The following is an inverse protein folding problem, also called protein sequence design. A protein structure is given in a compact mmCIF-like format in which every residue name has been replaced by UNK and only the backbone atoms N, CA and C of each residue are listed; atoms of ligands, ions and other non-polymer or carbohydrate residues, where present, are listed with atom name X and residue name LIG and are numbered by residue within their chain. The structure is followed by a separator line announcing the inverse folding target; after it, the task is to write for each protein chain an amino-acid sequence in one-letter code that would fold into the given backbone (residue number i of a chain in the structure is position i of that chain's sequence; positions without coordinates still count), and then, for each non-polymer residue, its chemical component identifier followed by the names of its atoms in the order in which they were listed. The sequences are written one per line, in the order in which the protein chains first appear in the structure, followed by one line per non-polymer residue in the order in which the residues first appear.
data_IF_528478447269
#
_entry.id   IF_528478447269
#
_cell.length_a   1.000
_cell.length_b   1.000
_cell.length_c   1.000
_cell.angle_alpha   90.00
_cell.angle_beta   90.00
_cell.angle_gamma   90.00
#
_symmetry.space_group_name_H-M   'P 1'
#
loop_
_entity.id
_entity.type
_entity.pdbx_description
1 polymer ?
#
# COMPACT_ATOMS: atom_id res chain seq x y z
N UNK A 1 -19.81 -9.37 -7.13
CA UNK A 1 -21.27 -9.43 -6.49
C UNK A 1 -21.53 -8.23 -5.97
N UNK A 2 -20.32 -7.14 -5.57
CA UNK A 2 -21.14 -6.20 -5.07
C UNK A 2 -20.40 -4.89 -6.48
N UNK A 3 -18.93 -5.00 -6.45
CA UNK A 3 -18.68 -4.51 -7.19
C UNK A 3 -18.69 -4.46 -8.82
N UNK A 4 -19.58 -5.47 -9.34
CA UNK A 4 -20.09 -5.77 -10.60
C UNK A 4 -18.58 -6.43 -11.25
N UNK A 5 -17.97 -7.13 -10.63
CA UNK A 5 -16.35 -7.93 -11.45
C UNK A 5 -16.92 -9.25 -11.26
N UNK A 6 -16.57 -9.32 -12.18
CA UNK A 6 -15.90 -11.67 -12.29
C UNK A 6 -15.28 -11.98 -11.39
N UNK A 7 -14.96 -13.26 -11.24
CA UNK A 7 -13.98 -13.60 -10.36
C UNK A 7 -12.42 -14.02 -11.06
N UNK A 8 -12.60 -14.15 -11.93
CA UNK A 8 -11.10 -13.96 -13.20
C UNK A 8 -10.85 -12.41 -13.21
N UNK A 9 -11.69 -11.38 -12.67
CA UNK A 9 -10.83 -10.30 -12.49
C UNK A 9 -9.79 -9.77 -11.56
N UNK A 10 -9.66 -10.53 -10.46
CA UNK A 10 -9.31 -10.28 -8.79
C UNK A 10 -7.94 -11.30 -9.41
N UNK A 11 -6.49 -10.65 -9.57
CA UNK A 11 -5.50 -11.03 -9.89
C UNK A 11 -4.93 -12.20 -8.10
N UNK A 12 -5.15 -11.31 -7.45
CA UNK A 12 -4.34 -11.63 -6.27
C UNK A 12 -6.03 -11.90 -4.78
N UNK A 13 -5.16 -12.66 -3.99
CA UNK A 13 -5.74 -12.62 -2.74
C UNK A 13 -5.21 -12.08 -1.50
N UNK A 14 -5.15 -11.56 -0.86
CA UNK A 14 -4.40 -11.42 0.56
C UNK A 14 -5.53 -12.18 1.89
N UNK A 15 -5.50 -13.34 1.98
CA UNK A 15 -5.89 -14.19 2.91
C UNK A 15 -6.11 -13.92 4.63
N UNK A 16 -7.37 -14.58 4.92
CA UNK A 16 -7.06 -14.84 6.24
C UNK A 16 -6.16 -15.71 6.90
N UNK A 17 -5.77 -16.32 6.43
CA UNK A 17 -4.37 -17.18 6.49
C UNK A 17 -3.94 -17.12 7.87
N UNK A 18 -4.24 -17.75 8.96
CA UNK A 18 -4.02 -18.16 10.56
C UNK A 18 -3.31 -18.86 10.47
N UNK A 19 -2.45 -19.91 9.84
CA UNK A 19 -1.66 -21.13 9.92
C UNK A 19 -2.27 -22.22 10.72
N UNK A 20 -3.48 -22.36 10.76
CA UNK A 20 -4.31 -22.76 11.33
C UNK A 20 -4.96 -24.30 10.70
N UNK A 21 -4.42 -25.63 11.17
CA UNK A 21 -4.60 -27.02 10.35
C UNK A 21 -5.96 -27.06 9.80
N UNK A 22 -7.01 -26.14 10.38
CA UNK A 22 -8.19 -26.49 10.16
C UNK A 22 -8.25 -25.10 9.39
N UNK A 23 -8.54 -24.09 9.42
CA UNK A 23 -8.68 -22.74 8.79
C UNK A 23 -8.04 -22.46 7.70
N UNK A 24 -6.66 -23.03 7.64
CA UNK A 24 -6.23 -22.53 6.13
C UNK A 24 -6.83 -23.36 4.91
N UNK A 25 -6.93 -24.69 5.14
CA UNK A 25 -7.86 -25.88 4.37
C UNK A 25 -9.20 -25.21 4.00
N UNK A 26 -9.64 -24.90 4.41
CA UNK A 26 -11.10 -24.45 4.46
C UNK A 26 -11.16 -22.74 3.44
N UNK A 27 -10.58 -22.16 4.36
CA UNK A 27 -10.05 -20.68 3.25
C UNK A 27 -10.06 -20.95 1.45
N UNK A 28 -8.67 -21.96 1.92
CA UNK A 28 -7.80 -22.32 0.52
C UNK A 28 -9.23 -23.14 -0.41
N UNK A 29 -10.02 -23.54 -0.06
CA UNK A 29 -11.24 -24.53 -0.87
C UNK A 29 -12.13 -23.57 -1.39
N UNK A 30 -12.37 -22.87 -0.20
CA UNK A 30 -13.76 -21.51 -0.73
C UNK A 30 -12.91 -21.04 -2.06
N UNK A 31 -11.47 -20.04 -1.99
CA UNK A 31 -10.76 -19.60 -2.95
C UNK A 31 -10.81 -20.68 -4.12
N UNK A 32 -10.35 -21.48 -4.20
CA UNK A 32 -10.74 -22.67 -5.31
C UNK A 32 -12.05 -22.77 -6.05
N UNK A 33 -12.64 -22.84 -5.18
CA UNK A 33 -13.92 -23.31 -5.60
C UNK A 33 -14.83 -21.75 -5.95
N UNK A 34 -14.21 -20.73 -6.23
CA UNK A 34 -14.57 -19.67 -6.39
C UNK A 34 -13.63 -18.82 -7.37
N UNK A 35 -12.73 -17.88 -7.06
CA UNK A 35 -11.64 -17.26 -7.58
C UNK A 35 -11.01 -18.28 -8.55
N UNK A 36 -10.67 -19.37 -8.12
CA UNK A 36 -9.65 -20.37 -8.75
C UNK A 36 -10.31 -20.79 -10.04
N UNK A 37 -11.79 -20.95 -10.58
CA UNK A 37 -12.43 -21.56 -11.44
C UNK A 37 -12.44 -20.49 -13.11
N UNK A 38 -13.05 -20.76 -13.80
CA UNK A 38 -12.81 -19.60 -15.09
C UNK A 38 -12.10 -19.24 -15.48
N UNK A 39 -10.27 -19.51 -14.87
CA UNK A 39 -9.21 -18.52 -15.27
C UNK A 39 -8.69 -19.21 -16.69
N UNK A 40 -7.97 -17.95 -17.20
CA UNK A 40 -6.93 -18.63 -18.45
C UNK A 40 -5.78 -18.82 -18.04
N UNK A 41 -4.44 -18.41 -18.63
CA UNK A 41 -3.17 -18.80 -18.15
C UNK A 41 -3.11 -18.43 -16.87
N UNK A 42 -3.23 -17.09 -16.55
CA UNK A 42 -2.91 -16.73 -14.76
C UNK A 42 -4.04 -17.30 -14.23
N UNK A 43 -3.16 -17.57 -12.92
CA UNK A 43 -3.92 -18.35 -11.15
C UNK A 43 -4.29 -16.97 -10.31
N UNK A 44 -4.91 -17.32 -9.55
CA UNK A 44 -5.02 -16.23 -8.49
C UNK A 44 -4.02 -16.65 -7.43
N UNK A 45 -3.23 -15.32 -7.61
CA UNK A 45 -2.20 -15.71 -6.48
C UNK A 45 -2.37 -15.47 -5.06
N UNK A 46 -2.09 -15.98 -4.02
CA UNK A 46 -2.41 -16.13 -2.44
C UNK A 46 -1.23 -15.55 -1.77
N UNK A 47 -1.82 -15.13 -0.88
CA UNK A 47 -0.92 -14.59 0.31
C UNK A 47 -1.30 -14.60 1.65
N UNK A 48 -0.69 -14.18 2.54
CA UNK A 48 -1.23 -13.57 3.71
C UNK A 48 0.18 -12.79 4.58
N UNK A 49 -0.23 -11.31 5.16
CA UNK A 49 0.80 -10.48 5.78
C UNK A 49 1.06 -11.06 7.25
N UNK A 50 0.21 -12.14 7.92
CA UNK A 50 0.74 -12.88 8.96
C UNK A 50 1.82 -13.53 9.36
N UNK A 51 2.35 -14.06 7.82
CA UNK A 51 3.31 -14.66 8.10
C UNK A 51 4.58 -13.71 8.46
N UNK A 52 4.63 -12.39 7.91
CA UNK A 52 5.63 -11.85 8.35
C UNK A 52 5.28 -10.74 9.84
N UNK A 53 4.24 -10.68 10.01
CA UNK A 53 3.85 -9.83 11.24
C UNK A 53 2.82 -10.58 12.47
N UNK A 54 3.04 -11.72 12.35
CA UNK A 54 2.06 -12.50 12.79
C UNK A 54 0.43 -11.90 13.06
N UNK A 55 -0.46 -12.52 13.51
CA UNK A 55 -1.76 -11.94 13.89
C UNK A 55 -2.21 -10.82 15.14
N UNK A 56 -2.13 -9.71 14.09
CA UNK A 56 -2.56 -8.51 14.65
C UNK A 56 -3.80 -8.12 15.59
N UNK A 57 -4.65 -9.41 15.50
CA UNK A 57 -5.80 -9.00 15.97
C UNK A 57 -6.76 -8.32 15.13
N UNK A 58 -7.66 -7.01 15.88
CA UNK A 58 -7.89 -6.05 15.41
C UNK A 58 -7.94 -5.58 14.63
N UNK A 59 -6.44 -5.21 13.88
CA UNK A 59 -6.06 -4.37 12.58
C UNK A 59 -5.52 -5.61 11.55
N UNK A 60 -5.85 -6.86 11.81
CA UNK A 60 -5.46 -7.71 10.61
C UNK A 60 -6.08 -7.54 9.43
N UNK A 61 -7.09 -7.04 9.51
CA UNK A 61 -7.73 -6.39 7.84
C UNK A 61 -7.49 -5.54 7.59
N UNK A 62 -6.96 -3.75 8.30
CA UNK A 62 -6.34 -3.16 7.88
C UNK A 62 -4.40 -3.26 6.99
N UNK A 63 -4.22 -4.04 7.96
CA UNK A 63 -2.73 -4.83 7.68
C UNK A 63 -2.54 -5.24 6.49
N UNK A 64 -3.56 -5.85 6.06
CA UNK A 64 -4.03 -6.79 4.86
C UNK A 64 -4.18 -5.74 3.66
N UNK A 65 -5.24 -4.60 3.65
CA UNK A 65 -5.44 -3.62 3.11
C UNK A 65 -4.04 -3.02 2.53
N UNK A 66 -3.26 -2.69 4.17
CA UNK A 66 -2.06 -1.38 3.53
C UNK A 66 -0.90 -2.81 2.85
N UNK A 67 -0.89 -3.93 2.92
CA UNK A 67 0.00 -4.55 2.41
C UNK A 67 -0.58 -4.42 0.71
N UNK A 68 -1.67 -4.83 0.38
CA UNK A 68 -2.22 -4.93 -0.89
C UNK A 68 -2.17 -3.58 -2.19
N UNK A 69 -2.37 -2.59 -1.09
CA UNK A 69 -2.49 -0.93 -1.77
C UNK A 69 -0.69 -0.58 -1.98
N UNK A 70 0.12 -1.10 -0.66
CA UNK A 70 1.72 -1.29 -1.30
C UNK A 70 2.02 -2.14 -2.39
N UNK A 71 1.32 -3.05 -2.88
CA UNK A 71 1.82 -4.37 -3.83
C UNK A 71 1.76 -3.38 -5.05
N UNK A 72 0.34 -2.93 -5.31
CA UNK A 72 -0.25 -1.97 -6.17
C UNK A 72 0.76 -1.16 -6.94
N UNK A 73 0.79 -0.19 -5.62
CA UNK A 73 2.28 0.95 -5.71
C UNK A 73 3.05 0.76 -6.11
N UNK A 74 3.92 -0.42 -5.81
CA UNK A 74 5.28 -1.15 -6.21
C UNK A 74 5.04 -2.16 -7.32
N UNK A 75 4.26 -2.51 -7.98
CA UNK A 75 3.84 -3.55 -9.11
C UNK A 75 4.73 -4.75 -8.38
N UNK A 76 4.25 -5.33 -7.18
CA UNK A 76 5.20 -7.07 -6.89
C UNK A 76 4.27 -7.32 -5.62
N UNK A 77 3.90 -8.47 -5.72
CA UNK A 77 3.22 -9.25 -5.08
C UNK A 77 4.30 -9.64 -4.04
N UNK A 78 4.17 -9.54 -2.95
CA UNK A 78 5.50 -9.84 -2.20
C UNK A 78 5.86 -11.36 -1.18
N UNK A 79 6.19 -12.18 -1.29
CA UNK A 79 5.89 -13.53 -0.98
C UNK A 79 5.60 -13.75 0.61
N UNK A 80 4.30 -14.72 0.80
CA UNK A 80 3.92 -15.12 1.58
C UNK A 80 5.03 -16.16 2.72
N UNK A 81 5.59 -16.34 3.99
CA UNK A 81 6.75 -16.71 4.46
C UNK A 81 6.47 -18.36 5.03
N UNK A 82 7.32 -18.84 5.25
CA UNK A 82 6.89 -20.26 5.98
C UNK A 82 6.19 -21.76 5.06
N UNK A 83 6.08 -21.03 3.55
CA UNK A 83 5.80 -22.02 2.87
C UNK A 83 6.89 -22.35 2.48
N UNK A 84 7.20 -24.18 3.06
CA UNK A 84 7.93 -25.14 2.45
C UNK A 84 7.40 -25.92 1.33
N UNK A 85 6.61 -26.35 1.92
CA UNK A 85 5.05 -27.21 0.85
C UNK A 85 4.15 -27.10 1.15
N UNK A 86 3.11 -26.67 0.09
CA UNK A 86 1.83 -26.74 0.16
C UNK A 86 1.01 -27.76 1.21
N UNK A 87 -0.04 -27.32 1.75
CA UNK A 87 -0.83 -28.23 2.76
C UNK A 87 -1.46 -29.25 1.95
N UNK A 88 -0.92 -30.38 2.29
CA UNK A 88 -1.72 -31.46 1.64
C UNK A 88 -2.97 -31.62 2.08
N UNK A 89 -3.65 -31.04 2.60
CA UNK A 89 -5.33 -31.22 3.47
C UNK A 89 -6.00 -30.57 2.24
N UNK A 90 -5.44 -30.08 0.96
CA UNK A 90 -6.17 -29.04 0.10
C UNK A 90 -5.34 -29.96 -1.87
N UNK A 91 -6.63 -29.74 -2.07
CA UNK A 91 -6.34 -30.49 -3.52
C UNK A 91 -6.17 -29.02 -4.36
N UNK A 92 -4.71 -28.88 -4.78
CA UNK A 92 -4.66 -27.46 -5.27
C UNK A 92 -4.64 -28.13 -7.13
N UNK A 93 -4.54 -28.94 -7.52
CA UNK A 93 -4.96 -29.00 -8.81
C UNK A 93 -6.26 -28.96 -8.78
N UNK A 94 -7.22 -28.55 -8.34
CA UNK A 94 -9.31 -28.76 -8.57
C UNK A 94 -9.33 -27.20 -9.00
N UNK A 95 -8.45 -26.28 -8.78
CA UNK A 95 -8.72 -24.69 -9.79
C UNK A 95 -7.41 -23.95 -9.32
N UNK A 96 -7.24 -22.72 -10.76
CA UNK A 96 -5.93 -22.38 -10.68
C UNK A 96 -5.76 -21.38 -10.04
N UNK A 97 -4.98 -21.48 -8.16
CA UNK A 97 -4.99 -20.97 -7.40
C UNK A 97 -3.34 -21.21 -7.07
N UNK A 98 -2.11 -20.22 -7.00
CA UNK A 98 -1.22 -20.17 -6.87
C UNK A 98 -0.56 -19.56 -5.12
N UNK A 99 0.39 -19.78 -4.65
CA UNK A 99 0.85 -19.75 -3.12
C UNK A 99 2.21 -18.95 -3.74
N UNK A 100 1.83 -17.72 -2.85
CA UNK A 100 3.21 -16.66 -3.75
C UNK A 100 4.51 -17.01 -2.40
N UNK A 101 5.13 -18.42 -2.44
CA UNK A 101 5.86 -18.40 -1.78
C UNK A 101 7.78 -18.01 -2.39
N UNK A 102 7.19 -16.80 -3.21
CA UNK A 102 8.42 -16.26 -3.62
C UNK A 102 7.55 -14.73 -4.36
N UNK A 103 8.16 -13.90 -3.78
CA UNK A 103 7.83 -12.48 -4.50
C UNK A 103 7.97 -11.91 -6.09
N UNK A 104 7.03 -11.88 -6.28
CA UNK A 104 7.19 -11.74 -8.10
C UNK A 104 6.63 -10.13 -8.57
N UNK A 105 6.99 -9.72 -10.20
CA UNK A 105 5.94 -9.12 -10.82
C UNK A 105 4.73 -8.90 -10.82
N UNK A 106 3.67 -8.39 -10.67
CA UNK A 106 2.33 -8.73 -10.81
C UNK A 106 2.23 -7.81 -12.23
N UNK A 107 1.67 -8.54 -13.09
CA UNK A 107 1.81 -8.39 -14.51
C UNK A 107 0.43 -7.39 -14.46
N UNK A 108 0.55 -6.77 -15.73
CA UNK A 108 0.21 -5.45 -16.25
C UNK A 108 -1.02 -6.22 -16.99
N UNK A 109 -2.16 -6.85 -16.68
CA UNK A 109 -3.30 -7.24 -17.28
C UNK A 109 -4.05 -6.38 -18.79
N UNK A 110 -3.97 -5.10 -19.07
CA UNK A 110 -4.67 -4.32 -19.77
C UNK A 110 -6.00 -3.61 -18.78
N UNK A 111 -5.80 -3.85 -17.95
CA UNK A 111 -7.20 -3.50 -17.00
C UNK A 111 -6.09 -3.53 -15.75
N UNK A 112 -6.83 -2.52 -14.61
CA UNK A 112 -6.67 -2.33 -13.14
C UNK A 112 -6.04 -3.26 -12.43
N UNK A 113 -5.04 -3.15 -11.80
CA UNK A 113 -4.66 -4.59 -10.84
C UNK A 113 -5.76 -4.60 -9.14
N UNK A 114 -5.94 -5.74 -9.35
CA UNK A 114 -7.61 -5.91 -8.37
C UNK A 114 -7.10 -7.13 -7.81
N UNK A 115 -7.45 -7.27 -6.25
CA UNK A 115 -7.23 -7.75 -5.03
C UNK A 115 -8.22 -7.97 -4.22
N UNK A 116 -8.38 -9.14 -3.42
CA UNK A 116 -9.25 -9.34 -1.89
C UNK A 116 -8.58 -9.38 -1.08
N UNK A 117 -9.36 -8.81 -0.05
CA UNK A 117 -8.51 -9.04 1.44
C UNK A 117 -9.62 -9.53 2.15
N UNK A 118 -9.27 -11.07 2.45
CA UNK A 118 -10.36 -11.54 3.43
C UNK A 118 -9.65 -11.16 4.81
N UNK A 119 -10.84 -11.15 5.75
CA UNK A 119 -10.78 -11.27 7.29
C UNK A 119 -12.03 -12.34 8.10
N UNK A 120 -11.69 -12.71 8.40
CA UNK A 120 -12.63 -13.83 9.34
C UNK A 120 -12.48 -14.02 11.12
N UNK A 121 -13.62 -13.23 11.39
CA UNK A 121 -13.35 -13.28 12.88
C UNK A 121 -14.54 -14.53 13.98
N UNK A 122 -13.44 -14.46 14.80
CA UNK A 122 -13.93 -16.22 15.43
C UNK A 122 -15.26 -15.89 16.51
N UNK A 123 -15.88 -14.98 15.87
CA UNK A 123 -17.43 -15.25 16.15
C UNK A 123 -18.05 -15.41 15.16
N UNK A 124 -17.57 -15.88 13.92
CA UNK A 124 -18.09 -15.73 12.72
C UNK A 124 -18.94 -15.14 11.70
N UNK A 125 -18.17 -13.74 11.93
CA UNK A 125 -18.67 -12.52 10.84
C UNK A 125 -17.31 -12.12 10.29
N UNK A 126 -17.40 -12.63 9.01
CA UNK A 126 -16.80 -12.47 8.05
C UNK A 126 -16.94 -11.52 7.29
N UNK A 127 -15.70 -10.33 6.46
CA UNK A 127 -15.12 -9.23 6.02
C UNK A 127 -14.84 -10.19 4.39
N UNK A 128 -14.72 -9.25 3.23
CA UNK A 128 -14.11 -9.76 2.16
C UNK A 128 -14.08 -8.34 1.55
N UNK A 129 -13.19 -7.57 1.02
CA UNK A 129 -12.96 -6.48 0.34
C UNK A 129 -12.30 -6.60 -0.83
N UNK A 130 -12.83 -6.14 -2.25
CA UNK A 130 -12.36 -5.68 -3.32
C UNK A 130 -11.59 -4.37 -3.45
N UNK A 131 -10.38 -4.40 -3.52
CA UNK A 131 -9.05 -3.13 -3.96
C UNK A 131 -9.00 -2.82 -5.41
N UNK A 132 -9.17 -2.16 -6.20
CA UNK A 132 -8.55 -2.15 -7.25
C UNK A 132 -7.76 -0.70 -7.52
N UNK A 133 -6.83 -0.96 -8.28
CA UNK A 133 -5.37 0.39 -8.72
C UNK A 133 -5.93 1.49 -8.97
N UNK A 134 -5.93 2.63 -8.40
CA UNK A 134 -6.23 3.71 -8.89
C UNK A 134 -6.19 4.02 -10.16
N UNK A 135 -6.52 4.63 -11.40
CA UNK A 135 -6.28 5.06 -12.69
C UNK A 135 -5.09 5.96 -12.48
N UNK A 136 -4.31 5.44 -13.21
CA UNK A 136 -3.01 6.35 -13.43
C UNK A 136 -3.53 7.74 -14.64
N UNK A 137 -4.05 8.51 -13.78
CA UNK A 137 -4.65 9.96 -14.65
C UNK A 137 -3.13 10.40 -14.13
N UNK A 138 -2.37 10.12 -15.68
CA UNK A 138 -1.17 11.37 -15.47
C UNK A 138 -1.88 12.57 -15.78
N UNK A 139 -2.43 13.19 -14.82
CA UNK A 139 -2.47 15.05 -14.78
C UNK A 139 -1.45 15.09 -15.87
N UNK A 140 -1.45 15.55 -16.94
CA UNK A 140 -0.09 16.91 -17.61
C UNK A 140 -1.09 17.98 -16.84
N UNK A 141 -0.29 18.05 -15.42
CA UNK A 141 -0.54 19.09 -14.50
C UNK A 141 0.38 19.99 -15.35
N UNK A 142 -0.49 20.85 -16.15
CA UNK A 142 -0.09 22.16 -16.66
C UNK A 142 0.10 22.76 -15.40
N UNK A 143 2.18 22.57 -15.83
CA UNK A 143 2.78 24.01 -14.65
C UNK A 143 2.35 25.08 -14.53
N UNK A 144 1.96 25.97 -13.66
CA UNK A 144 1.36 26.72 -13.92
C UNK A 144 2.47 28.04 -14.39
N UNK A 145 2.05 28.92 -15.40
CA UNK A 145 3.45 29.90 -15.64
C UNK A 145 3.76 30.90 -14.58
N UNK A 146 4.76 30.67 -13.81
CA UNK A 146 5.59 30.82 -12.59
C UNK A 146 5.71 29.86 -11.35
N UNK A 147 5.57 28.83 -11.54
CA UNK A 147 5.97 27.45 -10.56
C UNK A 147 7.12 27.13 -10.45
N UNK A 148 8.26 27.84 -10.89
CA UNK A 148 9.76 28.02 -10.59
C UNK A 148 9.94 28.49 -9.16
N UNK A 149 9.50 29.29 -8.93
CA UNK A 149 9.49 29.66 -7.48
C UNK A 149 9.21 28.75 -6.05
N UNK A 150 10.39 28.20 -5.65
CA UNK A 150 9.98 27.23 -4.70
C UNK A 150 9.35 27.66 -3.27
N UNK A 151 8.89 28.74 -3.42
CA UNK A 151 8.06 29.45 -2.32
C UNK A 151 8.23 29.20 -0.69
N UNK A 152 7.50 29.86 0.46
CA UNK A 152 8.12 29.55 1.82
C UNK A 152 7.94 28.27 2.21
N UNK A 153 8.65 27.90 2.41
CA UNK A 153 8.28 26.43 3.17
C UNK A 153 8.02 26.64 5.11
N UNK A 154 6.68 26.43 5.44
CA UNK A 154 6.35 26.72 6.66
C UNK A 154 5.71 25.80 7.07
N UNK A 155 6.52 25.45 8.43
CA UNK A 155 6.16 24.45 9.76
C UNK A 155 5.83 24.87 10.79
N UNK A 156 4.53 24.10 11.41
CA UNK A 156 4.38 24.06 12.44
C UNK A 156 3.81 22.90 13.49
N UNK A 157 3.93 23.31 14.86
CA UNK A 157 4.00 21.87 15.63
C UNK A 157 3.48 22.69 17.17
N UNK A 158 2.70 21.50 18.07
CA UNK A 158 2.52 21.51 19.02
C UNK A 158 3.66 22.03 20.54
N UNK A 159 4.73 21.81 19.86
CA UNK A 159 6.08 21.73 21.15
C UNK A 159 6.79 22.69 20.14
N UNK A 160 8.10 23.14 20.69
CA UNK A 160 9.52 23.59 19.70
C UNK A 160 10.42 21.99 19.64
N UNK A 161 10.31 21.04 20.44
CA UNK A 161 10.93 19.70 19.98
C UNK A 161 10.05 18.89 18.63
N UNK A 162 8.69 19.26 18.82
CA UNK A 162 7.70 18.54 17.57
C UNK A 162 8.28 19.08 16.48
N UNK A 163 8.24 20.58 16.64
CA UNK A 163 8.82 21.49 15.13
C UNK A 163 10.26 21.10 14.73
N UNK A 164 11.19 20.78 15.83
CA UNK A 164 12.68 20.24 15.10
C UNK A 164 12.62 18.76 14.59
N UNK A 165 11.16 17.97 14.86
CA UNK A 165 11.42 17.15 14.68
C UNK A 165 10.47 16.68 13.51
N UNK A 166 9.37 17.36 13.08
CA UNK A 166 8.67 18.34 11.83
C UNK A 166 10.43 18.32 10.54
N UNK A 167 10.60 19.63 11.37
CA UNK A 167 11.93 19.36 10.51
C UNK A 167 12.98 18.44 9.89
N UNK A 168 13.38 17.84 10.52
CA UNK A 168 14.42 16.76 10.84
C UNK A 168 13.45 15.26 9.63
N UNK A 169 12.28 14.94 9.87
CA UNK A 169 11.54 14.52 9.01
C UNK A 169 10.79 14.77 7.62
N UNK A 170 10.68 16.26 7.53
CA UNK A 170 10.87 16.48 5.84
C UNK A 170 12.03 16.76 5.49
N UNK A 171 13.96 17.02 6.30
CA UNK A 171 14.70 16.99 5.17
C UNK A 171 15.27 15.66 4.94
N UNK A 172 14.96 14.09 6.03
CA UNK A 172 14.79 12.87 5.21
C UNK A 172 13.90 12.63 4.50
N UNK A 173 12.70 12.83 4.50
CA UNK A 173 12.11 12.63 3.41
C UNK A 173 12.76 13.02 1.91
N UNK A 174 12.74 14.31 1.65
CA UNK A 174 13.80 14.77 0.80
C UNK A 174 14.90 14.41 0.18
N UNK A 175 15.39 13.72 1.12
CA UNK A 175 16.72 12.78 1.09
C UNK A 175 16.69 11.86 0.12
N UNK A 176 17.50 12.09 -0.94
CA UNK A 176 17.44 11.06 -2.11
C UNK A 176 16.04 11.05 -2.84
N UNK A 177 15.05 12.03 -2.86
CA UNK A 177 14.10 12.41 -3.51
C UNK A 177 13.83 13.96 -4.77
N UNK A 178 14.88 13.89 -5.59
CA UNK A 178 15.08 15.01 -6.59
C UNK A 178 14.46 15.50 -7.55
N UNK A 179 13.29 14.17 -7.81
CA UNK A 179 12.01 14.45 -8.12
C UNK A 179 10.90 15.04 -7.99
N UNK A 180 11.03 15.66 -6.15
CA UNK A 180 9.70 16.08 -5.65
C UNK A 180 10.40 17.80 -5.87
N UNK A 181 9.55 18.05 -6.69
CA UNK A 181 9.09 20.11 -6.99
C UNK A 181 9.22 20.26 -5.56
N UNK A 182 10.19 21.35 -5.50
CA UNK A 182 9.98 22.27 -4.55
C UNK A 182 9.01 23.09 -3.70
N UNK A 183 8.63 23.61 -4.84
CA UNK A 183 6.91 24.00 -4.96
C UNK A 183 5.75 23.23 -4.84
N UNK A 184 5.78 22.02 -5.36
CA UNK A 184 4.63 20.51 -4.52
C UNK A 184 5.11 20.84 -3.28
N UNK A 185 6.58 20.74 -2.65
CA UNK A 185 6.89 21.04 -1.22
C UNK A 185 5.66 22.21 -0.36
N UNK A 186 6.38 23.38 -0.80
CA UNK A 186 5.57 24.29 -0.40
C UNK A 186 4.13 24.37 -0.14
N UNK A 187 3.69 23.95 -1.56
CA UNK A 187 2.16 23.87 -1.56
C UNK A 187 1.32 22.45 -0.30
N UNK A 188 2.57 21.26 -0.42
CA UNK A 188 1.76 20.68 0.84
C UNK A 188 1.98 21.41 1.87
N UNK A 189 2.86 21.84 2.57
CA UNK A 189 3.20 22.36 3.48
C UNK A 189 1.82 23.60 4.23
N UNK A 190 1.88 24.43 2.78
CA UNK A 190 0.80 25.45 3.21
C UNK A 190 -0.80 25.24 3.49
N UNK A 191 -1.07 24.18 2.60
CA UNK A 191 -2.35 23.94 2.61
C UNK A 191 -2.71 21.86 3.16
N UNK A 192 -1.99 21.25 2.80
CA UNK A 192 -1.93 20.20 3.64
C UNK A 192 -2.25 19.76 5.20
N UNK A 193 -1.38 20.83 6.05
CA UNK A 193 -1.09 20.83 7.17
C UNK A 193 -2.00 21.62 8.29
N UNK A 194 -1.95 21.09 9.62
CA UNK A 194 -2.25 22.02 10.74
C UNK A 194 -1.63 23.50 10.52
N UNK A 195 -1.98 24.87 11.02
CA UNK A 195 -1.40 25.89 11.22
C UNK A 195 -1.21 25.90 12.96
N UNK A 196 -0.40 25.00 13.87
CA UNK A 196 -0.17 25.27 15.11
C UNK A 196 0.71 26.23 15.68
N UNK A 197 0.87 26.50 16.98
CA UNK A 197 1.16 27.36 17.89
C UNK A 197 2.66 27.47 17.30
N UNK A 198 3.50 26.47 17.70
CA UNK A 198 5.23 26.29 17.22
C UNK A 198 5.31 26.49 16.22
N UNK A 199 5.88 27.80 14.99
CA UNK A 199 5.82 27.90 13.71
C UNK A 199 7.22 28.34 13.17
N UNK A 200 7.93 27.93 11.89
CA UNK A 200 9.20 28.19 11.39
C UNK A 200 8.66 28.23 10.32
N UNK A 201 9.10 29.69 9.13
CA UNK A 201 9.20 29.96 7.66
C UNK A 201 10.73 29.59 7.35
N UNK A 202 11.02 28.74 6.60
CA UNK A 202 12.14 28.72 5.69
C UNK A 202 11.91 29.30 4.16
N UNK A 203 12.90 30.41 4.09
CA UNK A 203 12.92 30.76 2.77
C UNK A 203 14.13 30.73 1.95
N UNK A 204 13.94 30.57 0.40
CA UNK A 204 15.52 30.45 -0.17
C UNK A 204 14.61 30.36 -1.52
N UNK A 205 15.92 30.82 -2.30
CA UNK A 205 16.15 31.11 -3.96
C UNK A 205 15.29 29.89 -4.52
N UNK A 206 16.44 28.41 -4.00
CA UNK A 206 16.35 27.26 -4.63
C UNK A 206 16.00 26.40 -3.70
N UNK A 207 15.70 25.16 -4.16
CA UNK A 207 15.79 23.88 -3.43
C UNK A 207 17.00 23.67 -2.54
N UNK A 208 17.85 23.99 -2.47
CA UNK A 208 19.45 23.83 -1.65
C UNK A 208 19.24 24.52 -0.31
N UNK A 209 18.89 25.78 -0.94
CA UNK A 209 18.42 27.11 0.53
C UNK A 209 17.69 26.55 1.06
N UNK A 210 16.78 26.21 0.82
CA UNK A 210 15.29 25.53 1.21
C UNK A 210 15.55 24.34 2.52
N UNK A 211 16.48 23.37 2.22
CA UNK A 211 17.04 22.51 2.62
C UNK A 211 17.98 22.67 3.61
N UNK A 212 18.67 23.80 3.35
CA UNK A 212 19.74 23.82 4.27
C UNK A 212 18.99 24.93 5.40
N UNK A 213 18.27 25.11 5.20
CA UNK A 213 17.00 26.22 6.57
C UNK A 213 16.40 25.50 7.34
N UNK A 214 15.93 24.17 6.53
CA UNK A 214 15.33 23.40 7.32
C UNK A 214 16.39 22.42 8.00
N UNK A 215 17.54 21.75 7.32
CA UNK A 215 18.69 21.47 8.62
C UNK A 215 18.95 22.22 9.51
N UNK A 216 18.95 23.40 9.20
CA UNK A 216 18.69 24.52 10.62
C UNK A 216 18.03 24.41 11.78
N UNK A 217 17.20 23.78 11.14
CA UNK A 217 15.67 24.02 12.44
C UNK A 217 15.91 22.48 13.27
N UNK A 218 16.38 21.52 12.67
CA UNK A 218 16.56 20.20 12.95
C UNK A 218 17.04 20.12 13.59
#
# INVERSE_FOLDING_TARGET
AAAGLAASEVDAVEAHGTGTRLGDPIEAQALLATYGQERGAEPLYLGSVKSNIGHTQAASGVAGVIKMVEAMRRGVLPATLHVDEPTPHVDWSAGAVELLAQAREWPEAGRPRRAGVSSFGVSGTNAHVILEQAGVEVAEAEVPVGAGAAGPWVLSARSRDALVAQAGRLEAFLAGRPEVAASAVAYSLATGRAPLEHRAVVLGEDRDDLLAGVRALA
#
